data_IF_849852919603
#
_entry.id   IF_849852919603
#
_cell.length_a   1.000
_cell.length_b   1.000
_cell.length_c   1.000
_cell.angle_alpha   90.00
_cell.angle_beta   90.00
_cell.angle_gamma   90.00
#
_symmetry.space_group_name_H-M   'P 1'
#
loop_
_entity.id
_entity.type
_entity.pdbx_description
1 polymer ?
#
# COMPACT_ATOMS: atom_id res chain seq x y z
N UNK A 1 -13.45 -7.44 -0.24
CA UNK A 1 -13.99 -5.53 -0.88
C UNK A 1 -14.31 -4.93 0.40
N UNK A 2 -13.83 -3.73 0.70
CA UNK A 2 -14.08 -2.59 1.57
C UNK A 2 -14.54 -1.75 1.24
N UNK A 3 -15.77 -0.81 1.71
CA UNK A 3 -16.41 0.00 0.92
C UNK A 3 -16.11 1.07 2.20
N UNK A 4 -15.97 2.40 1.65
CA UNK A 4 -15.12 3.67 2.49
C UNK A 4 -16.44 4.80 1.94
N UNK A 5 -16.18 5.76 2.28
CA UNK A 5 -17.00 6.76 2.17
C UNK A 5 -17.25 7.54 0.50
N UNK A 6 -15.84 7.10 -0.20
CA UNK A 6 -15.33 7.51 -1.60
C UNK A 6 -14.71 6.51 -2.28
N UNK A 7 -14.55 5.95 -1.79
CA UNK A 7 -13.66 4.47 -2.32
C UNK A 7 -14.27 2.96 -2.33
N UNK A 8 -14.00 2.37 -3.33
CA UNK A 8 -14.22 0.92 -3.35
C UNK A 8 -13.07 -0.19 -3.31
N UNK A 9 -12.54 -0.27 -2.42
CA UNK A 9 -11.45 -1.56 -2.25
C UNK A 9 -11.14 -2.77 -2.31
N UNK A 10 -10.87 -3.09 -3.62
CA UNK A 10 -11.28 -4.64 -4.42
C UNK A 10 -10.11 -4.81 -5.14
N UNK A 11 -10.17 -6.74 -5.01
CA UNK A 11 -8.68 -6.89 -5.90
C UNK A 11 -8.49 -6.41 -7.44
N UNK A 12 -7.57 -6.53 -7.74
CA UNK A 12 -6.86 -5.81 -8.85
C UNK A 12 -7.71 -7.13 -9.86
N UNK A 13 -8.35 -6.13 -11.06
CA UNK A 13 -8.39 -7.08 -12.49
C UNK A 13 -7.61 -6.42 -13.88
N UNK A 14 -7.71 -7.16 -14.69
CA UNK A 14 -7.02 -7.08 -15.70
C UNK A 14 -8.11 -5.50 -17.03
N UNK A 15 -8.88 -5.11 -16.04
CA UNK A 15 -9.89 -3.95 -17.23
C UNK A 15 -8.80 -2.98 -16.18
N UNK A 16 -8.15 -2.85 -15.24
CA UNK A 16 -7.68 -1.74 -14.64
C UNK A 16 -6.51 -1.45 -14.91
N UNK A 17 -5.39 -2.20 -16.08
CA UNK A 17 -4.61 -1.65 -16.58
C UNK A 17 -4.19 -0.30 -17.42
N UNK A 18 -5.41 0.09 -17.73
CA UNK A 18 -5.07 1.63 -18.52
C UNK A 18 -4.72 2.99 -17.06
N UNK A 19 -5.40 2.66 -16.08
CA UNK A 19 -5.65 3.75 -14.91
C UNK A 19 -4.52 3.19 -14.26
N UNK A 20 -3.86 2.18 -13.65
CA UNK A 20 -2.14 1.27 -13.32
C UNK A 20 -0.78 2.10 -14.26
N UNK A 21 -1.55 1.92 -15.39
CA UNK A 21 -0.34 2.13 -16.51
C UNK A 21 0.33 4.00 -16.10
N UNK A 22 -0.84 4.81 -15.60
CA UNK A 22 -0.96 6.37 -15.30
C UNK A 22 -0.48 6.88 -14.55
N UNK A 23 -0.26 5.73 -13.44
CA UNK A 23 0.56 5.66 -12.08
C UNK A 23 2.18 4.92 -12.08
N UNK A 24 1.88 4.17 -12.40
CA UNK A 24 3.14 3.03 -12.46
C UNK A 24 3.97 2.83 -13.68
N UNK A 25 3.45 3.92 -14.49
CA UNK A 25 4.46 4.64 -15.31
C UNK A 25 5.45 5.92 -15.14
N UNK A 26 4.65 6.34 -14.49
CA UNK A 26 5.43 7.97 -13.60
C UNK A 26 6.61 7.82 -13.01
N UNK A 27 7.46 7.92 -13.31
CA UNK A 27 9.09 8.19 -12.49
C UNK A 27 8.49 8.83 -10.99
N UNK A 28 8.45 10.02 -10.85
CA UNK A 28 7.85 10.57 -9.65
C UNK A 28 7.30 9.90 -8.47
N UNK A 29 6.23 8.99 -9.02
CA UNK A 29 5.49 8.30 -8.74
C UNK A 29 5.98 6.96 -7.91
N UNK A 30 6.82 6.49 -8.72
CA UNK A 30 7.42 5.25 -8.45
C UNK A 30 8.97 5.65 -7.90
N UNK A 31 9.40 6.65 -7.43
CA UNK A 31 10.69 7.10 -6.92
C UNK A 31 11.25 5.97 -6.36
N UNK A 32 10.29 5.91 -5.14
CA UNK A 32 9.99 5.06 -3.78
C UNK A 32 9.52 4.17 -3.38
N UNK A 33 8.73 3.27 -5.07
CA UNK A 33 7.75 2.08 -4.65
C UNK A 33 9.38 1.09 -5.43
N UNK A 34 9.23 -0.43 -5.07
CA UNK A 34 10.11 -1.29 -4.89
C UNK A 34 10.27 -1.99 -6.44
N UNK A 35 9.35 -1.34 -7.35
CA UNK A 35 9.46 -1.66 -9.02
C UNK A 35 9.69 -0.61 -9.89
N UNK A 36 10.28 -0.66 -10.92
CA UNK A 36 10.91 0.46 -12.65
C UNK A 36 9.61 1.23 -12.44
N UNK A 37 9.68 1.95 -13.30
CA UNK A 37 8.80 2.23 -14.07
C UNK A 37 8.37 1.00 -15.04
N UNK A 38 6.90 1.19 -15.29
CA UNK A 38 6.87 -0.14 -16.17
C UNK A 38 5.79 0.56 -17.40
N UNK A 39 5.97 -0.18 -18.72
CA UNK A 39 5.56 -0.06 -19.31
C UNK A 39 4.04 -1.08 -19.42
N UNK A 40 3.57 -1.13 -20.47
CA UNK A 40 2.08 -1.53 -20.48
C UNK A 40 1.91 -3.03 -20.38
N UNK A 41 2.96 -3.71 -20.66
CA UNK A 41 2.83 -5.21 -20.98
C UNK A 41 3.51 -5.34 -19.15
N UNK A 42 4.28 -4.69 -18.67
CA UNK A 42 4.96 -5.01 -17.43
C UNK A 42 3.64 -4.67 -16.18
N UNK A 43 2.40 -4.07 -16.59
CA UNK A 43 1.95 -3.70 -16.14
C UNK A 43 0.66 -5.16 -15.81
N UNK A 44 0.53 -5.30 -17.26
CA UNK A 44 -0.19 -6.53 -17.26
C UNK A 44 0.05 -7.75 -16.29
N UNK A 45 1.72 -7.83 -17.00
CA UNK A 45 2.40 -9.02 -16.14
C UNK A 45 2.22 -9.10 -14.68
N UNK A 46 2.06 -8.00 -14.15
CA UNK A 46 2.61 -7.46 -12.42
C UNK A 46 1.17 -7.70 -12.26
N UNK A 47 -0.01 -7.27 -12.96
CA UNK A 47 -1.54 -7.52 -12.56
C UNK A 47 -1.86 -8.92 -12.13
N UNK A 48 -1.60 -9.43 -13.81
CA UNK A 48 -1.41 -11.37 -14.14
C UNK A 48 -1.18 -12.09 -12.43
N UNK A 49 0.28 -11.63 -12.40
CA UNK A 49 1.18 -11.71 -11.12
C UNK A 49 0.16 -12.04 -9.44
N UNK A 50 -0.25 -10.49 -9.68
CA UNK A 50 -1.01 -10.11 -8.07
C UNK A 50 -2.90 -11.04 -8.28
N UNK A 51 -2.76 -11.13 -9.55
CA UNK A 51 -4.39 -12.02 -9.43
C UNK A 51 -4.03 -13.63 -9.01
N UNK A 52 -2.57 -14.48 -9.83
CA UNK A 52 -2.93 -15.20 -9.44
C UNK A 52 -1.92 -15.75 -7.76
N UNK A 53 -1.41 -15.01 -7.28
CA UNK A 53 -0.19 -14.41 -6.20
C UNK A 53 -1.26 -14.27 -4.81
N UNK A 54 -1.90 -12.99 -4.92
CA UNK A 54 -2.16 -12.52 -4.11
C UNK A 54 -3.68 -13.51 -3.48
N UNK A 55 -3.60 -12.90 -2.07
CA UNK A 55 -4.62 -13.64 -1.05
C UNK A 55 -5.52 -13.11 -0.50
N UNK A 56 -6.51 -13.09 -0.35
CA UNK A 56 -7.77 -12.54 0.30
C UNK A 56 -8.11 -12.85 1.76
N UNK A 57 -7.00 -13.71 2.37
CA UNK A 57 -6.92 -14.36 3.40
C UNK A 57 -5.57 -14.66 3.65
N UNK A 58 -5.24 -13.69 4.69
CA UNK A 58 -3.74 -14.11 5.02
C UNK A 58 -3.48 -14.92 6.31
N UNK A 59 -2.92 -15.94 6.27
CA UNK A 59 -2.97 -17.25 7.17
C UNK A 59 -1.41 -17.88 7.01
N UNK A 60 -0.49 -17.45 6.65
CA UNK A 60 0.89 -18.29 6.49
C UNK A 60 2.14 -17.00 5.86
N UNK A 61 3.03 -17.02 6.50
CA UNK A 61 3.73 -16.46 6.46
C UNK A 61 4.11 -16.18 5.01
N UNK A 62 4.13 -14.96 4.63
CA UNK A 62 4.63 -14.59 3.45
C UNK A 62 3.17 -14.21 2.26
N UNK A 63 1.90 -14.88 3.24
CA UNK A 63 0.99 -14.30 1.72
C UNK A 63 0.73 -12.71 1.61
N UNK A 64 0.36 -12.20 1.21
CA UNK A 64 -0.32 -10.69 0.82
C UNK A 64 -1.64 -10.58 -0.03
N UNK A 65 -1.86 -9.09 0.38
CA UNK A 65 -3.23 -8.67 -0.51
C UNK A 65 -2.91 -7.90 -0.94
N UNK A 66 -3.19 -7.29 -2.17
CA UNK A 66 -3.06 -6.07 -2.97
C UNK A 66 -4.83 -5.71 -3.13
N UNK A 67 -5.74 -4.38 -2.74
CA UNK A 67 -6.05 -3.90 -2.73
C UNK A 67 -5.93 -2.70 -3.65
N UNK A 68 -6.86 -2.36 -5.25
CA UNK A 68 -6.96 -1.59 -5.73
C UNK A 68 -8.03 -0.44 -5.63
N UNK A 69 -8.24 0.83 -5.34
CA UNK A 69 -8.93 2.14 -5.00
C UNK A 69 -9.88 2.61 -6.14
N UNK A 70 -11.02 2.04 -5.87
CA UNK A 70 -11.86 2.82 -7.20
C UNK A 70 -12.77 3.76 -6.77
N UNK A 71 -12.62 4.89 -7.38
CA UNK A 71 -13.84 6.19 -6.92
C UNK A 71 -15.05 5.37 -7.00
N UNK A 72 -15.99 5.44 -6.14
CA UNK A 72 -17.31 5.16 -5.98
C UNK A 72 -18.17 5.80 -7.11
N UNK A 73 -18.35 6.99 -6.81
CA UNK A 73 -18.95 8.40 -7.80
C UNK A 73 -18.51 9.43 -8.32
N UNK A 74 -19.53 10.02 -9.10
CA UNK A 74 -18.95 11.35 -9.28
C UNK A 74 -18.15 11.83 -10.96
N UNK A 75 -17.71 12.53 -10.96
CA UNK A 75 -16.92 12.20 -12.56
C UNK A 75 -15.85 11.53 -12.29
N UNK A 76 -15.27 10.81 -11.42
CA UNK A 76 -14.39 9.92 -11.81
C UNK A 76 -14.53 8.50 -11.45
N UNK A 77 -16.17 8.21 -11.24
CA UNK A 77 -16.77 6.98 -10.86
C UNK A 77 -15.98 5.89 -11.55
N UNK A 78 -15.90 4.88 -11.09
CA UNK A 78 -15.18 3.58 -11.64
C UNK A 78 -13.74 3.86 -11.92
N UNK A 79 -12.98 4.55 -11.67
CA UNK A 79 -11.50 4.83 -12.11
C UNK A 79 -10.22 4.33 -10.46
N UNK A 80 -9.14 3.54 -11.19
CA UNK A 80 -9.08 2.83 -10.03
C UNK A 80 -7.53 4.53 -9.96
N UNK A 81 -7.19 4.96 -8.58
CA UNK A 81 -6.72 6.04 -8.56
C UNK A 81 -5.78 5.73 -7.37
N UNK A 82 -5.35 4.60 -6.92
CA UNK A 82 -4.13 3.71 -6.56
C UNK A 82 -4.67 2.36 -5.92
N UNK A 83 -3.59 2.03 -4.76
CA UNK A 83 -3.35 0.60 -4.35
C UNK A 83 -2.69 0.82 -2.83
N UNK A 84 -3.55 -0.38 -2.05
CA UNK A 84 -3.10 -0.84 -0.81
C UNK A 84 -2.49 -2.24 -0.78
N UNK A 85 -1.25 -2.39 -0.37
CA UNK A 85 -1.35 -3.82 0.24
C UNK A 85 -0.73 -4.18 1.64
N UNK A 86 -1.16 -5.17 1.88
CA UNK A 86 -0.79 -5.70 3.48
C UNK A 86 -0.10 -7.18 3.21
N UNK A 87 1.32 -7.61 3.95
CA UNK A 87 1.82 -8.73 3.66
C UNK A 87 1.62 -9.47 5.21
N UNK A 88 1.76 -10.64 5.50
CA UNK A 88 2.11 -11.07 6.64
C UNK A 88 3.91 -11.46 6.51
N UNK A 89 4.21 -10.76 7.44
CA UNK A 89 5.32 -11.15 8.03
C UNK A 89 6.09 -12.49 8.93
N UNK A 90 5.02 -12.46 9.56
CA UNK A 90 4.89 -13.32 10.80
C UNK A 90 3.42 -13.77 11.42
N UNK A 91 3.20 -14.72 10.89
CA UNK A 91 1.76 -15.13 11.86
C UNK A 91 2.11 -15.21 13.09
N UNK A 92 3.28 -16.00 13.65
CA UNK A 92 4.16 -16.55 14.84
C UNK A 92 3.81 -15.34 15.85
N UNK A 93 4.31 -14.01 15.42
CA UNK A 93 4.47 -12.44 15.91
C UNK A 93 3.50 -11.49 16.19
N UNK A 94 2.82 -11.93 14.99
CA UNK A 94 0.81 -11.09 14.75
C UNK A 94 1.53 -10.11 13.86
N UNK A 95 2.78 -10.04 13.12
CA UNK A 95 3.46 -8.85 12.31
C UNK A 95 3.09 -9.04 10.83
N UNK A 96 2.71 -7.74 10.42
CA UNK A 96 2.18 -7.81 8.93
C UNK A 96 2.59 -6.34 8.51
N UNK A 97 3.31 -6.05 7.23
CA UNK A 97 3.44 -4.93 6.48
C UNK A 97 2.48 -4.40 6.01
N UNK A 98 2.56 -2.88 5.75
CA UNK A 98 1.61 -2.40 4.96
C UNK A 98 2.14 -1.29 4.16
N UNK A 99 1.57 -0.84 2.21
CA UNK A 99 1.88 0.20 1.52
C UNK A 99 1.23 0.56 1.11
N UNK A 100 1.17 1.60 0.23
CA UNK A 100 0.46 2.45 -0.78
C UNK A 100 1.40 3.00 -1.75
N UNK A 101 0.01 3.27 -2.91
CA UNK A 101 0.89 4.43 -3.66
C UNK A 101 -0.63 4.80 -4.27
N UNK A 102 -0.62 6.07 -4.85
CA UNK A 102 -1.54 7.35 -5.27
C UNK A 102 -1.10 7.66 -6.18
N UNK A 103 -2.23 7.82 -7.67
CA UNK A 103 -1.93 8.11 -8.83
C UNK A 103 -1.93 9.95 -8.67
N UNK A 104 -0.98 10.17 -9.03
CA UNK A 104 -0.72 11.76 -9.25
C UNK A 104 -1.72 12.75 -9.10
N UNK A 105 -2.80 12.83 -9.56
CA UNK A 105 -4.32 13.81 -9.53
C UNK A 105 -4.97 13.73 -8.77
N UNK A 106 -5.14 12.88 -7.62
CA UNK A 106 -5.36 12.43 -6.66
C UNK A 106 -4.79 12.78 -5.25
N UNK A 107 -3.35 12.90 -5.83
CA UNK A 107 -3.00 13.10 -4.23
C UNK A 107 -3.59 14.64 -3.12
N UNK A 108 -2.91 14.16 -2.02
CA UNK A 108 -3.34 15.55 -1.16
C UNK A 108 -4.89 15.50 -1.04
N UNK A 109 -5.71 14.98 -1.52
CA UNK A 109 -7.46 14.70 -1.22
C UNK A 109 -7.57 13.89 -0.45
N UNK A 110 -7.02 13.15 0.76
CA UNK A 110 -7.48 12.26 1.59
C UNK A 110 -7.73 11.14 1.05
N UNK A 111 -7.61 10.37 -0.15
CA UNK A 111 -7.98 9.04 -0.76
C UNK A 111 -6.94 8.40 -0.13
N UNK A 112 -5.58 8.51 0.10
CA UNK A 112 -4.63 7.38 0.63
C UNK A 112 -4.84 7.13 1.82
N UNK A 113 -5.34 8.12 2.72
CA UNK A 113 -5.49 7.79 4.05
C UNK A 113 -6.97 7.46 4.43
N UNK A 114 -7.85 7.86 3.63
CA UNK A 114 -9.09 6.73 3.87
C UNK A 114 -9.00 5.10 3.44
N UNK A 115 -8.22 5.05 2.27
CA UNK A 115 -8.34 3.52 1.69
C UNK A 115 -7.09 3.00 2.53
N UNK A 116 -6.17 3.35 2.81
CA UNK A 116 -4.84 2.91 3.89
C UNK A 116 -5.74 2.64 5.00
N UNK A 117 -6.32 3.20 6.06
CA UNK A 117 -7.10 3.17 6.87
C UNK A 117 -8.39 1.86 7.33
N UNK A 118 -8.81 2.23 6.45
CA UNK A 118 -9.91 1.09 6.24
C UNK A 118 -9.40 -0.24 5.60
N UNK A 119 -8.07 -0.35 5.38
CA UNK A 119 -7.08 -1.91 5.00
C UNK A 119 -6.52 -2.27 6.30
N UNK A 120 -6.24 -1.14 7.68
CA UNK A 120 -5.87 -1.23 8.76
C UNK A 120 -6.68 -1.64 9.23
N UNK A 121 -8.19 -1.49 9.32
CA UNK A 121 -9.07 -1.50 10.20
C UNK A 121 -9.65 -3.32 9.86
N UNK A 122 -9.92 -3.20 8.32
CA UNK A 122 -10.14 -5.02 7.62
C UNK A 122 -9.34 -5.79 8.22
N UNK A 123 -7.50 -5.50 8.04
CA UNK A 123 -6.66 -6.19 8.65
C UNK A 123 -6.31 -6.83 10.07
N UNK A 124 -6.72 -5.34 10.90
CA UNK A 124 -6.52 -6.26 11.88
C UNK A 124 -8.26 -6.72 13.12
N UNK A 125 -9.24 -6.36 12.36
CA UNK A 125 -10.38 -7.12 12.31
C UNK A 125 -10.48 -8.31 11.68
N UNK A 126 -10.32 -9.07 10.68
CA UNK A 126 -10.20 -10.24 10.03
C UNK A 126 -9.08 -11.65 10.19
N UNK A 127 -7.49 -10.71 10.37
CA UNK A 127 -6.47 -11.41 10.01
C UNK A 127 -5.94 -11.32 11.81
N UNK A 128 -4.75 -12.57 12.12
CA UNK A 128 -4.36 -12.74 13.24
C UNK A 128 -3.38 -12.16 13.55
N UNK A 129 -3.73 -10.41 12.91
CA UNK A 129 -2.40 -8.97 12.89
C UNK A 129 -2.69 -8.45 14.18
N UNK A 130 -1.18 -8.39 14.96
CA UNK A 130 -1.62 -7.49 16.24
C UNK A 130 -0.72 -6.28 16.11
N UNK A 131 0.83 -6.28 15.12
CA UNK A 131 0.90 -5.08 14.80
C UNK A 131 1.22 -4.51 13.21
N UNK A 132 1.35 -3.87 12.67
CA UNK A 132 1.36 -2.76 11.73
C UNK A 132 2.99 -2.35 11.66
N UNK A 133 3.82 -2.73 10.36
CA UNK A 133 4.80 -1.98 10.02
C UNK A 133 4.41 -1.25 8.76
N UNK A 134 5.59 -0.18 8.21
CA UNK A 134 5.47 0.63 7.30
C UNK A 134 6.99 0.99 7.25
N UNK A 135 8.01 0.62 6.21
CA UNK A 135 9.04 0.73 5.74
C UNK A 135 8.97 1.85 4.76
N UNK A 136 9.49 3.17 5.37
CA UNK A 136 9.46 4.01 4.71
C UNK A 136 11.22 4.80 4.21
N UNK A 137 11.34 5.11 3.09
CA UNK A 137 12.88 5.42 2.23
C UNK A 137 12.97 6.95 3.17
N UNK A 138 13.99 7.60 4.15
CA UNK A 138 14.07 8.96 4.75
C UNK A 138 14.03 10.05 3.79
N UNK A 139 13.77 9.97 2.44
CA UNK A 139 13.93 10.84 1.27
C UNK A 139 12.37 11.19 0.82
N UNK A 140 11.42 10.11 1.31
CA UNK A 140 9.74 10.04 1.39
C UNK A 140 9.61 11.23 2.47
N UNK A 141 9.39 12.11 2.59
CA UNK A 141 8.35 12.73 3.73
C UNK A 141 7.49 12.97 3.71
N UNK A 142 6.54 12.87 2.83
CA UNK A 142 4.98 12.41 2.38
C UNK A 142 4.89 11.44 2.94
N UNK A 143 5.01 10.09 2.42
CA UNK A 143 4.67 8.88 3.21
C UNK A 143 4.81 8.55 4.76
N UNK A 144 5.75 9.36 5.51
CA UNK A 144 6.20 9.98 6.49
C UNK A 144 5.00 10.07 7.20
N UNK A 145 4.59 11.14 7.24
CA UNK A 145 3.71 12.27 7.43
C UNK A 145 2.30 11.65 7.46
N UNK A 146 1.97 10.73 6.14
CA UNK A 146 1.52 9.92 6.07
C UNK A 146 0.82 8.53 7.25
N UNK A 147 2.00 8.10 7.41
CA UNK A 147 1.85 7.32 8.55
C UNK A 147 1.69 7.66 10.06
N UNK A 148 2.06 8.86 10.05
CA UNK A 148 1.89 9.71 11.52
C UNK A 148 0.63 10.42 10.91
N UNK A 149 -0.28 10.61 10.59
CA UNK A 149 -1.15 10.69 10.28
C UNK A 149 -2.39 9.73 10.39
N UNK A 150 -1.83 7.76 10.11
CA UNK A 150 -2.67 7.40 10.43
C UNK A 150 -2.60 6.49 12.11
N UNK A 151 -1.65 7.09 12.20
CA UNK A 151 -1.45 6.84 14.64
C UNK A 151 -0.10 5.79 14.13
N UNK A 152 0.86 5.91 13.09
CA UNK A 152 2.18 4.89 13.35
C UNK A 152 3.20 5.76 13.95
N UNK A 153 3.83 5.24 14.72
CA UNK A 153 5.09 6.12 15.28
C UNK A 153 6.36 5.49 14.58
N UNK A 154 6.81 6.22 14.68
CA UNK A 154 8.51 5.62 13.91
C UNK A 154 9.16 5.24 15.16
N UNK A 155 9.49 3.88 15.03
CA UNK A 155 10.84 3.32 16.23
C UNK A 155 11.83 2.96 15.56
N UNK A 156 12.46 2.90 14.30
CA UNK A 156 13.58 3.09 13.95
C UNK A 156 13.99 3.86 12.50
N UNK A 157 15.48 4.26 12.45
CA UNK A 157 15.70 4.55 11.38
C UNK A 157 17.35 3.62 11.28
N UNK A 158 17.26 2.98 10.24
CA UNK A 158 18.27 1.86 9.70
C UNK A 158 18.86 2.59 8.43
N UNK A 159 20.28 3.35 8.64
CA UNK A 159 21.15 4.17 8.01
C UNK A 159 21.80 3.69 7.24
N UNK A 160 22.01 3.80 5.52
CA UNK A 160 22.45 3.19 4.57
C UNK A 160 22.37 1.78 4.47
N UNK A 161 21.08 0.94 4.63
CA UNK A 161 20.87 -0.49 5.55
C UNK A 161 20.45 -1.09 4.14
N UNK A 162 19.93 -0.09 2.52
CA UNK A 162 19.57 -0.85 1.52
C UNK A 162 20.29 -0.03 0.24
N UNK A 163 20.30 -1.09 -0.89
CA UNK A 163 20.79 -0.29 -2.09
C UNK A 163 19.34 -0.35 -2.72
N UNK A 164 18.75 0.48 -2.85
CA UNK A 164 17.26 1.28 -3.51
C UNK A 164 17.83 1.90 -5.20
N UNK A 165 17.39 1.37 -6.10
CA UNK A 165 17.42 1.95 -7.52
C UNK A 165 19.14 2.23 -7.83
N UNK A 166 19.98 1.49 -7.18
CA UNK A 166 21.58 2.10 -7.79
C UNK A 166 21.91 3.05 -6.57
N UNK A 167 21.23 3.10 -5.60
CA UNK A 167 21.66 4.12 -4.24
C UNK A 167 21.53 3.39 -3.49
N UNK A 168 22.43 3.99 -2.09
CA UNK A 168 22.54 3.90 -0.98
C UNK A 168 21.05 4.38 -0.22
N UNK A 169 20.39 4.08 0.70
CA UNK A 169 19.38 4.38 1.53
C UNK A 169 19.01 4.35 2.81
N UNK A 170 18.58 5.23 3.09
CA UNK A 170 18.30 4.80 4.58
C UNK A 170 16.60 5.09 4.54
N UNK A 171 16.47 3.85 5.67
CA UNK A 171 14.65 3.80 6.17
C UNK A 171 14.60 4.29 7.65
N UNK A 172 12.81 4.37 7.54
CA UNK A 172 12.58 4.81 9.02
C UNK A 172 11.62 3.49 8.79
N UNK A 173 11.69 3.11 9.87
CA UNK A 173 10.55 1.82 10.27
C UNK A 173 9.35 3.04 11.47
N UNK A 174 8.40 2.41 10.68
CA UNK A 174 7.25 3.41 11.17
C UNK A 174 5.93 2.08 11.69
N UNK A 175 5.51 2.08 13.02
CA UNK A 175 4.64 1.12 13.60
C UNK A 175 3.41 1.42 14.27
N UNK A 176 2.41 0.64 14.10
CA UNK A 176 1.29 0.62 15.31
C UNK A 176 1.11 -0.63 15.57
N UNK A 177 0.05 -0.62 16.71
CA UNK A 177 -0.10 -1.71 17.57
C UNK A 177 -1.88 -1.76 17.01
N UNK A 178 -2.30 -2.74 17.35
CA UNK A 178 -3.77 -3.40 17.31
C UNK A 178 -4.53 -2.39 18.47
N UNK A 179 -3.70 -2.72 19.64
CA UNK A 179 -4.40 -1.65 20.60
C UNK A 179 -4.49 -0.16 21.09
N UNK A 180 -3.53 0.04 20.00
CA UNK A 180 -3.44 2.06 19.96
C UNK A 180 -4.01 2.23 18.90
N UNK A 181 -4.42 1.29 17.59
CA UNK A 181 -5.55 1.62 16.72
C UNK A 181 -6.71 2.07 16.94
N UNK A 182 -7.25 0.89 17.96
CA UNK A 182 -8.67 1.04 18.19
C UNK A 182 -9.04 2.51 19.56
N UNK A 183 -8.07 2.93 19.72
CA UNK A 183 -8.25 4.05 20.82
C UNK A 183 -8.67 5.43 19.86
#
# INVERSE_FOLDING_TARGET
MIETDRLLLRPISLTDVDDLLEYQSNPEIVRYIPWPERTREQVIEAAEKTIATGKLDLKEDGDFLVLVWEIKSGEFEGKVIGQSNMGLKSLRGGNADIGWVTHQNFQRQGYAFEATKALMEFGFKNFPIRRLIADIDTRNPESAAMATKLGMRREAEFVDAEIFKGSLCSMWLYAILKSEFQK
#
